data_IF_924205600737
#
_entry.id   IF_924205600737
#
_cell.length_a   1.000
_cell.length_b   1.000
_cell.length_c   1.000
_cell.angle_alpha   90.00
_cell.angle_beta   90.00
_cell.angle_gamma   90.00
#
_symmetry.space_group_name_H-M   'P 1'
#
loop_
_entity.id
_entity.type
_entity.pdbx_description
1 polymer ?
#
# COMPACT_ATOMS: atom_id res chain seq x y z
N UNK A 1 22.23 75.11 31.81
CA UNK A 1 22.81 75.72 30.44
C UNK A 1 22.17 74.40 29.48
N UNK A 2 20.95 75.09 28.68
CA UNK A 2 20.37 74.34 27.74
C UNK A 2 21.19 73.41 26.88
N UNK A 3 20.55 72.41 26.31
CA UNK A 3 19.52 72.32 24.97
C UNK A 3 19.32 71.11 24.23
N UNK A 4 18.39 70.98 24.11
CA UNK A 4 17.31 69.93 23.39
C UNK A 4 18.68 69.54 22.21
N UNK A 5 18.00 68.03 21.70
CA UNK A 5 17.44 68.21 20.23
C UNK A 5 17.32 66.22 20.28
N UNK A 6 16.14 66.43 19.48
CA UNK A 6 14.72 65.28 19.17
C UNK A 6 15.01 64.43 17.91
N UNK A 7 15.21 63.13 17.77
CA UNK A 7 14.82 62.96 16.25
C UNK A 7 14.48 61.38 16.46
N UNK A 8 12.75 61.76 16.49
CA UNK A 8 12.00 60.04 16.01
C UNK A 8 12.20 60.10 14.53
N UNK A 9 12.60 58.84 14.52
CA UNK A 9 12.06 57.77 13.47
C UNK A 9 12.42 56.05 13.96
N UNK A 10 11.77 54.95 14.25
CA UNK A 10 10.57 54.65 13.57
C UNK A 10 10.96 53.37 12.35
N UNK A 11 10.69 52.28 12.90
CA UNK A 11 10.67 51.21 11.87
C UNK A 11 11.06 49.91 12.05
N UNK A 12 10.17 48.70 13.17
CA UNK A 12 10.54 47.59 12.75
C UNK A 12 11.58 46.79 12.43
N UNK A 13 12.17 45.86 13.03
CA UNK A 13 12.51 44.58 12.99
C UNK A 13 13.18 43.65 13.57
N UNK A 14 12.96 42.27 13.17
CA UNK A 14 13.54 41.36 14.05
C UNK A 14 12.60 40.28 15.68
N UNK A 15 11.30 40.16 13.91
CA UNK A 15 10.36 38.74 14.69
C UNK A 15 10.55 37.68 13.78
N UNK A 16 12.06 37.27 12.84
CA UNK A 16 12.34 36.06 11.91
C UNK A 16 13.17 35.28 12.90
N UNK A 17 13.70 35.18 14.30
CA UNK A 17 14.69 34.71 14.35
C UNK A 17 14.15 33.85 15.60
N UNK A 18 12.99 33.38 16.16
CA UNK A 18 11.96 32.52 16.75
C UNK A 18 11.40 31.09 15.80
N UNK A 19 11.04 31.56 14.70
CA UNK A 19 10.48 30.03 13.96
C UNK A 19 11.31 29.13 13.58
N UNK A 20 12.96 29.39 13.47
CA UNK A 20 13.52 28.23 13.30
C UNK A 20 14.03 27.58 14.26
N UNK A 21 14.60 27.90 15.45
CA UNK A 21 14.50 27.04 16.85
C UNK A 21 13.30 26.24 16.89
N UNK A 22 11.75 26.28 17.29
CA UNK A 22 11.03 25.70 17.07
C UNK A 22 10.54 25.01 16.14
N UNK A 23 11.49 24.69 15.19
CA UNK A 23 11.58 23.38 13.72
C UNK A 23 12.86 22.94 14.41
N UNK A 24 13.61 23.10 14.84
CA UNK A 24 14.88 22.18 15.35
C UNK A 24 14.01 21.54 16.41
N UNK A 25 13.67 21.80 17.62
CA UNK A 25 13.11 20.99 18.65
C UNK A 25 12.08 20.21 18.10
N UNK A 26 11.23 20.64 17.16
CA UNK A 26 9.92 19.82 16.49
C UNK A 26 10.80 18.48 15.86
N UNK A 27 11.86 18.60 15.14
CA UNK A 27 12.80 17.72 14.02
C UNK A 27 13.58 16.88 15.59
N UNK A 28 13.65 17.16 16.49
CA UNK A 28 14.43 16.14 17.86
C UNK A 28 13.65 15.04 18.51
N UNK A 29 12.24 15.91 19.03
CA UNK A 29 11.24 15.43 19.69
C UNK A 29 10.62 13.82 18.33
N UNK A 30 10.55 14.48 17.17
CA UNK A 30 10.03 13.28 16.50
C UNK A 30 11.25 11.82 16.42
N UNK A 31 12.32 12.15 16.76
CA UNK A 31 13.11 10.90 16.76
C UNK A 31 13.05 9.37 18.13
N UNK A 32 12.23 9.92 19.13
CA UNK A 32 12.20 9.06 19.72
C UNK A 32 10.72 8.69 20.11
N UNK A 33 10.09 8.44 18.77
CA UNK A 33 8.93 7.38 18.79
C UNK A 33 9.80 6.10 17.95
N UNK A 34 10.44 5.10 19.01
CA UNK A 34 10.88 3.77 18.59
C UNK A 34 9.55 3.15 18.33
N UNK A 35 8.75 3.36 16.68
CA UNK A 35 7.74 2.23 16.12
C UNK A 35 8.83 1.07 16.25
N UNK A 36 8.63 0.42 17.33
CA UNK A 36 9.22 -1.06 17.38
C UNK A 36 8.83 -2.11 15.76
N UNK A 37 9.44 -1.77 14.84
CA UNK A 37 8.98 -2.61 13.35
C UNK A 37 9.13 -3.99 13.98
N UNK A 38 7.79 -4.52 14.24
CA UNK A 38 7.70 -5.96 14.21
C UNK A 38 8.11 -6.80 13.35
N UNK A 39 8.62 -7.79 13.19
CA UNK A 39 9.51 -8.70 12.04
C UNK A 39 8.14 -8.89 11.25
N UNK A 40 8.58 -9.10 9.68
CA UNK A 40 6.83 -9.58 8.79
C UNK A 40 6.69 -11.07 9.13
N UNK A 41 7.55 -11.81 9.79
CA UNK A 41 7.26 -13.05 10.08
C UNK A 41 6.57 -13.67 11.06
N UNK A 42 6.73 -12.18 12.56
CA UNK A 42 6.25 -12.56 13.54
C UNK A 42 4.47 -12.52 13.47
N UNK A 43 4.03 -11.62 11.73
CA UNK A 43 2.57 -11.51 11.40
C UNK A 43 2.16 -12.95 10.84
N UNK A 44 3.01 -13.93 10.82
CA UNK A 44 2.26 -15.20 10.69
C UNK A 44 2.41 -16.16 12.18
N UNK A 45 2.46 -15.57 13.40
CA UNK A 45 2.74 -15.86 14.39
C UNK A 45 1.50 -16.69 14.98
N UNK A 46 0.05 -16.49 14.54
CA UNK A 46 -1.34 -17.29 14.65
C UNK A 46 -1.98 -18.15 13.52
N UNK A 47 -0.05 -18.69 12.89
CA UNK A 47 -0.64 -19.85 11.48
C UNK A 47 -0.64 -21.36 12.20
N UNK A 48 -1.59 -22.08 11.91
CA UNK A 48 -0.75 -23.36 12.21
C UNK A 48 -0.44 -23.94 11.34
N UNK A 49 -0.22 -25.70 11.60
CA UNK A 49 0.24 -26.23 10.11
C UNK A 49 -0.88 -26.63 9.02
N UNK A 50 -2.11 -26.49 9.39
CA UNK A 50 -2.76 -26.66 8.31
C UNK A 50 -3.18 -24.98 7.68
N UNK A 51 -2.65 -23.80 8.20
CA UNK A 51 -2.16 -22.83 7.66
C UNK A 51 -1.11 -22.95 6.45
N UNK A 52 0.02 -23.44 7.22
CA UNK A 52 1.03 -23.33 5.97
C UNK A 52 0.78 -24.24 5.01
N UNK A 53 0.13 -25.51 5.07
CA UNK A 53 -0.20 -26.43 4.28
C UNK A 53 -0.78 -25.50 3.17
N UNK A 54 -2.08 -24.92 3.22
CA UNK A 54 -2.80 -23.93 2.55
C UNK A 54 -1.57 -22.62 1.77
N UNK A 55 -0.87 -21.59 2.92
CA UNK A 55 -0.22 -21.19 2.55
C UNK A 55 0.86 -21.91 1.17
N UNK A 56 1.38 -23.26 1.20
CA UNK A 56 1.93 -23.85 0.26
C UNK A 56 1.26 -24.03 -0.90
N UNK A 57 0.07 -24.43 -0.70
CA UNK A 57 -0.54 -24.93 -1.76
C UNK A 57 -1.19 -23.58 -2.67
N UNK A 58 -1.43 -22.32 -2.00
CA UNK A 58 -1.78 -21.15 -2.71
C UNK A 58 -0.52 -20.35 -2.85
N UNK A 59 0.57 -20.37 -2.93
CA UNK A 59 1.81 -20.08 -3.73
C UNK A 59 2.12 -20.77 -4.64
N UNK A 60 1.92 -22.03 -4.66
CA UNK A 60 1.95 -22.92 -6.00
C UNK A 60 1.35 -22.47 -7.00
N UNK A 61 -0.23 -21.76 -7.18
CA UNK A 61 -1.21 -21.40 -7.35
C UNK A 61 -0.56 -19.97 -7.69
N UNK A 62 -0.09 -19.06 -7.34
CA UNK A 62 0.15 -18.01 -7.50
C UNK A 62 1.06 -17.48 -8.59
N UNK A 63 2.29 -18.93 -8.30
CA UNK A 63 3.43 -18.51 -9.19
C UNK A 63 3.13 -19.32 -10.57
N UNK A 64 1.94 -20.84 -10.56
CA UNK A 64 1.01 -21.21 -12.31
C UNK A 64 0.98 -19.76 -12.96
N UNK A 65 0.09 -19.20 -11.82
CA UNK A 65 -1.36 -17.96 -12.34
C UNK A 65 -0.25 -16.23 -12.93
N UNK A 66 0.52 -16.36 -12.29
CA UNK A 66 1.66 -15.14 -12.20
C UNK A 66 2.39 -15.58 -13.91
N UNK A 67 2.75 -16.70 -14.23
CA UNK A 67 3.48 -17.43 -15.20
C UNK A 67 2.49 -17.03 -16.55
N UNK A 68 1.50 -17.05 -16.00
CA UNK A 68 0.37 -17.14 -17.66
C UNK A 68 0.31 -16.61 -18.18
N UNK A 69 0.97 -15.13 -18.24
CA UNK A 69 0.66 -14.51 -19.02
C UNK A 69 1.66 -13.96 -20.18
N UNK A 70 3.24 -13.90 -19.67
CA UNK A 70 4.62 -14.73 -20.75
C UNK A 70 4.39 -16.07 -21.29
N UNK A 71 3.15 -16.81 -21.19
CA UNK A 71 3.08 -18.54 -20.90
C UNK A 71 1.92 -17.77 -22.79
N UNK A 72 0.69 -16.81 -22.28
CA UNK A 72 -0.01 -16.33 -23.42
C UNK A 72 0.60 -15.62 -24.39
N UNK A 73 1.31 -14.95 -24.09
CA UNK A 73 2.29 -14.24 -25.31
C UNK A 73 2.93 -14.97 -26.44
N UNK A 74 3.76 -16.31 -25.87
CA UNK A 74 4.38 -17.27 -26.57
C UNK A 74 3.65 -17.89 -27.51
N UNK A 75 2.36 -18.53 -27.10
CA UNK A 75 0.87 -18.70 -27.87
C UNK A 75 0.51 -17.78 -28.97
N UNK A 76 0.16 -16.87 -28.20
CA UNK A 76 -0.37 -15.46 -29.34
C UNK A 76 0.74 -15.25 -30.33
N UNK A 77 2.25 -15.23 -30.37
CA UNK A 77 3.72 -14.81 -30.88
C UNK A 77 3.38 -16.19 -32.02
N UNK A 78 3.11 -17.52 -32.06
CA UNK A 78 2.95 -18.31 -32.49
C UNK A 78 1.51 -18.77 -33.52
N UNK A 79 0.48 -18.18 -33.03
CA UNK A 79 -1.06 -17.84 -33.74
C UNK A 79 -0.24 -16.56 -35.05
N UNK A 80 -0.37 -15.51 -34.49
CA UNK A 80 0.54 -14.50 -35.02
C UNK A 80 1.47 -15.12 -36.51
N UNK A 81 2.31 -15.80 -36.03
CA UNK A 81 3.45 -16.46 -36.75
C UNK A 81 2.33 -17.53 -38.18
N UNK A 82 1.59 -18.14 -37.77
CA UNK A 82 0.90 -18.92 -38.51
C UNK A 82 0.01 -18.14 -39.59
N UNK A 83 -0.72 -17.04 -38.98
CA UNK A 83 -1.75 -16.14 -39.86
C UNK A 83 -0.75 -15.17 -41.08
N UNK A 84 0.61 -15.11 -40.37
CA UNK A 84 0.83 -14.45 -41.14
C UNK A 84 1.67 -14.98 -42.79
N UNK A 85 1.96 -16.43 -42.23
CA UNK A 85 2.24 -17.67 -43.20
C UNK A 85 0.72 -17.85 -44.43
N UNK A 86 -0.28 -17.14 -43.55
CA UNK A 86 -1.52 -18.07 -44.00
C UNK A 86 -1.93 -17.23 -45.41
N UNK A 87 -1.34 -15.95 -46.07
CA UNK A 87 -1.29 -15.71 -47.43
C UNK A 87 -0.20 -16.63 -47.95
N UNK A 88 0.54 -17.52 -47.54
CA UNK A 88 1.51 -18.43 -48.88
C UNK A 88 1.06 -20.09 -48.69
N UNK A 89 0.41 -20.70 -47.28
CA UNK A 89 -0.28 -21.85 -47.12
C UNK A 89 -1.36 -21.72 -46.66
N UNK A 90 -2.77 -21.73 -47.41
CA UNK A 90 -3.79 -21.20 -47.16
C UNK A 90 -4.54 -22.79 -46.21
N UNK A 91 -3.94 -23.82 -46.90
CA UNK A 91 -4.76 -24.99 -46.80
C UNK A 91 -3.73 -25.60 -45.52
N UNK A 92 -2.86 -25.28 -44.95
CA UNK A 92 -1.79 -25.70 -43.40
C UNK A 92 -2.18 -24.69 -42.21
N UNK A 93 -2.42 -23.45 -43.05
CA UNK A 93 -2.96 -22.63 -41.68
C UNK A 93 -3.97 -22.89 -41.05
N UNK A 94 -5.21 -23.30 -41.67
CA UNK A 94 -6.57 -23.68 -40.59
C UNK A 94 -6.33 -24.66 -39.60
N UNK A 95 -5.22 -25.74 -40.16
CA UNK A 95 -5.05 -26.88 -38.63
C UNK A 95 -3.98 -26.23 -37.65
N UNK A 96 -3.41 -25.49 -38.44
CA UNK A 96 -1.82 -25.13 -37.08
C UNK A 96 -3.24 -24.27 -36.50
N UNK A 97 -3.98 -23.02 -36.74
CA UNK A 97 -4.73 -22.48 -35.80
C UNK A 97 -5.32 -22.76 -35.04
N UNK A 98 -6.47 -24.31 -35.97
CA UNK A 98 -6.97 -25.41 -34.81
C UNK A 98 -5.97 -25.52 -33.70
N UNK A 99 -5.27 -25.85 -33.80
CA UNK A 99 -4.29 -26.78 -32.79
C UNK A 99 -3.99 -25.36 -31.65
N UNK A 100 -3.45 -24.25 -32.06
CA UNK A 100 -3.09 -23.36 -31.11
C UNK A 100 -4.23 -22.29 -30.45
N UNK A 101 -5.14 -22.42 -30.96
CA UNK A 101 -6.22 -22.33 -30.57
C UNK A 101 -6.18 -23.31 -29.37
N UNK A 102 -6.35 -24.73 -29.21
CA UNK A 102 -6.65 -25.78 -28.25
C UNK A 102 -5.34 -25.47 -27.12
N UNK A 103 -4.17 -24.76 -27.40
CA UNK A 103 -3.07 -23.93 -26.17
C UNK A 103 -3.92 -23.11 -25.61
N UNK A 104 -4.52 -22.17 -26.12
CA UNK A 104 -5.05 -21.52 -25.21
C UNK A 104 -6.30 -21.99 -24.39
N UNK A 105 -7.24 -22.63 -24.70
CA UNK A 105 -8.12 -23.73 -24.04
C UNK A 105 -7.46 -24.41 -22.83
N UNK A 106 -6.64 -25.12 -23.18
CA UNK A 106 -5.69 -25.70 -22.00
C UNK A 106 -4.88 -24.56 -20.90
N UNK A 107 -4.46 -23.17 -21.36
CA UNK A 107 -3.72 -22.65 -20.44
C UNK A 107 -5.63 -21.53 -19.76
N UNK A 108 -5.77 -21.71 -20.61
CA UNK A 108 -7.18 -21.12 -19.45
C UNK A 108 -7.76 -21.77 -18.66
N UNK A 109 -7.72 -23.57 -18.61
CA UNK A 109 -7.87 -24.21 -17.70
C UNK A 109 -7.41 -24.13 -16.84
N UNK A 110 -6.10 -24.29 -17.25
CA UNK A 110 -4.86 -24.00 -15.94
C UNK A 110 -4.96 -22.54 -15.69
N UNK A 111 -5.15 -21.45 -15.90
CA UNK A 111 -5.45 -20.32 -15.16
C UNK A 111 -6.74 -20.38 -14.41
N UNK A 112 -7.27 -20.89 -14.45
CA UNK A 112 -8.53 -20.86 -14.13
C UNK A 112 -8.54 -22.16 -12.15
N UNK A 113 -8.17 -22.76 -12.50
CA UNK A 113 -7.92 -23.75 -11.40
C UNK A 113 -6.66 -23.02 -10.71
N UNK A 114 -5.75 -22.40 -10.89
CA UNK A 114 -4.46 -21.80 -10.46
C UNK A 114 -5.36 -20.32 -9.49
N UNK A 115 -5.41 -19.75 -10.41
CA UNK A 115 -6.08 -18.54 -9.93
C UNK A 115 -7.04 -18.25 -8.46
N UNK A 116 -7.90 -19.80 -9.02
CA UNK A 116 -8.87 -19.97 -7.88
C UNK A 116 -7.91 -20.49 -6.36
N UNK A 117 -7.37 -21.45 -6.49
CA UNK A 117 -6.52 -22.12 -5.57
C UNK A 117 -5.78 -20.83 -5.06
N UNK A 118 -4.74 -20.23 -5.97
CA UNK A 118 -4.34 -19.01 -5.27
C UNK A 118 -5.10 -17.99 -4.10
N UNK A 119 -5.68 -17.83 -4.46
CA UNK A 119 -6.93 -16.77 -3.99
C UNK A 119 -7.80 -17.40 -2.94
N UNK A 120 -8.00 -18.59 -3.23
CA UNK A 120 -8.70 -19.04 -2.04
C UNK A 120 -8.30 -19.94 -0.66
N UNK A 121 -6.74 -20.19 -1.42
CA UNK A 121 -5.95 -20.68 -0.06
C UNK A 121 -5.36 -19.20 1.31
N UNK A 122 -5.01 -18.92 0.01
CA UNK A 122 -4.62 -17.08 0.68
C UNK A 122 -5.55 -15.95 1.62
N UNK A 123 -7.09 -16.16 0.76
CA UNK A 123 -8.39 -15.63 1.47
C UNK A 123 -8.11 -15.83 2.97
N UNK A 124 -8.49 -17.67 2.58
CA UNK A 124 -9.02 -18.69 3.89
C UNK A 124 -7.81 -18.80 5.11
N UNK A 125 -6.35 -18.88 4.61
CA UNK A 125 -5.93 -18.79 6.16
C UNK A 125 -5.53 -17.60 6.99
N UNK A 126 -5.90 -16.26 5.61
CA UNK A 126 -5.87 -14.96 6.58
C UNK A 126 -7.04 -15.24 7.20
N UNK A 127 -8.24 -15.24 7.12
CA UNK A 127 -9.28 -15.03 7.83
C UNK A 127 -9.46 -15.87 8.83
N UNK A 128 -8.56 -17.15 8.31
CA UNK A 128 -8.20 -18.20 9.89
C UNK A 128 -7.32 -17.68 10.76
N UNK A 129 -6.27 -16.61 10.58
CA UNK A 129 -5.44 -16.50 11.66
C UNK A 129 -5.83 -15.07 12.14
N UNK A 130 -6.53 -14.12 11.24
CA UNK A 130 -7.27 -13.31 11.84
C UNK A 130 -8.43 -13.14 12.97
N UNK A 131 -9.30 -14.20 12.74
CA UNK A 131 -10.18 -14.81 13.90
C UNK A 131 -9.37 -15.10 15.26
N UNK A 132 -8.51 -16.35 14.94
CA UNK A 132 -7.57 -16.62 16.09
C UNK A 132 -6.94 -15.48 16.55
N UNK A 133 -6.52 -14.14 16.25
CA UNK A 133 -6.11 -12.77 16.36
C UNK A 133 -7.10 -12.02 17.28
N UNK A 134 -8.34 -11.87 17.08
CA UNK A 134 -9.47 -11.56 17.90
C UNK A 134 -9.70 -12.19 18.87
N UNK A 135 -9.78 -13.72 18.96
CA UNK A 135 -9.87 -13.69 20.12
C UNK A 135 -8.64 -13.61 20.78
N UNK A 136 -7.50 -13.84 20.71
CA UNK A 136 -6.37 -13.93 21.47
C UNK A 136 -6.43 -12.67 21.95
N UNK A 137 -6.69 -11.55 21.26
CA UNK A 137 -6.69 -9.89 22.11
C UNK A 137 -8.34 -10.01 22.80
N UNK A 138 -9.30 -10.33 22.64
CA UNK A 138 -10.18 -10.17 23.32
C UNK A 138 -10.63 -10.85 24.47
N UNK A 139 -9.79 -11.69 24.51
CA UNK A 139 -9.30 -12.94 25.93
C UNK A 139 -8.68 -11.87 26.47
N UNK A 140 -7.19 -11.66 25.91
CA UNK A 140 -5.96 -10.87 26.77
C UNK A 140 -6.29 -9.82 27.40
N UNK A 141 -7.17 -8.78 26.47
CA UNK A 141 -8.30 -7.12 27.40
C UNK A 141 -9.21 -7.63 28.58
N UNK A 142 -9.88 -9.31 28.17
CA UNK A 142 -10.66 -10.03 29.04
C UNK A 142 -10.01 -9.74 30.43
N UNK A 143 -8.81 -10.26 30.67
CA UNK A 143 -7.84 -10.71 31.83
C UNK A 143 -7.44 -9.45 32.41
N UNK A 144 -7.39 -8.28 31.84
CA UNK A 144 -6.69 -7.25 32.73
C UNK A 144 -7.24 -6.39 33.42
N UNK A 145 -6.74 -6.08 34.35
CA UNK A 145 -7.29 -5.24 36.22
C UNK A 145 -8.09 -3.95 35.40
N UNK A 146 -9.19 -3.82 36.24
CA UNK A 146 -10.00 -2.38 36.07
C UNK A 146 -9.09 -1.38 35.88
N UNK A 147 -7.80 -1.50 36.21
CA UNK A 147 -7.29 -0.39 36.63
C UNK A 147 -6.76 0.27 35.17
N UNK A 148 -6.47 -0.75 34.22
CA UNK A 148 -5.77 -0.58 32.83
C UNK A 148 -7.06 0.15 31.84
N UNK A 149 -8.91 -0.24 32.29
CA UNK A 149 -9.88 0.79 31.28
C UNK A 149 -9.93 1.78 32.03
N UNK A 150 -9.48 1.90 33.33
CA UNK A 150 -9.51 3.68 33.74
C UNK A 150 -8.16 4.49 32.92
N UNK A 151 -7.26 3.99 32.55
CA UNK A 151 -6.54 4.78 32.28
C UNK A 151 -5.72 4.77 30.56
N UNK A 152 -5.59 3.42 30.43
CA UNK A 152 -5.12 3.28 29.17
C UNK A 152 -5.97 2.93 28.10
N UNK A 153 -6.35 1.60 28.50
CA UNK A 153 -7.49 1.20 27.25
C UNK A 153 -9.00 0.99 27.31
N UNK A 154 -9.62 1.67 26.33
CA UNK A 154 -11.25 2.63 26.79
C UNK A 154 -11.65 1.04 25.94
N UNK A 155 -13.28 1.07 26.15
CA UNK A 155 -13.63 0.20 25.70
C UNK A 155 -13.87 0.54 23.82
N UNK A 156 -13.88 1.77 23.53
CA UNK A 156 -13.20 2.41 21.52
C UNK A 156 -12.03 1.85 21.67
N UNK A 157 -11.28 1.32 22.08
CA UNK A 157 -9.99 0.90 21.68
C UNK A 157 -10.22 -0.50 21.36
N UNK A 158 -10.67 -1.62 22.52
CA UNK A 158 -11.04 -2.72 21.89
C UNK A 158 -11.48 -2.86 20.67
N UNK A 159 -12.64 -1.76 20.36
CA UNK A 159 -13.01 -2.06 19.24
C UNK A 159 -12.64 -1.52 18.12
N UNK A 160 -11.72 -0.86 17.92
CA UNK A 160 -11.35 -0.07 17.25
C UNK A 160 -9.92 -1.11 16.62
N UNK A 161 -9.36 -1.53 18.18
CA UNK A 161 -8.52 -2.96 17.42
C UNK A 161 -9.28 -4.42 16.71
N UNK A 162 -10.21 -5.00 17.15
CA UNK A 162 -10.78 -5.62 16.37
C UNK A 162 -11.18 -5.50 15.09
N UNK A 163 -12.03 -4.22 14.58
CA UNK A 163 -12.67 -3.90 13.52
C UNK A 163 -11.76 -2.85 12.42
N UNK A 164 -10.71 -2.58 13.30
CA UNK A 164 -9.53 -1.87 12.21
C UNK A 164 -8.60 -2.17 11.99
N UNK A 165 -8.03 -2.59 13.35
CA UNK A 165 -6.33 -2.68 13.14
C UNK A 165 -6.20 -4.35 12.50
N UNK A 166 -6.66 -5.34 13.33
CA UNK A 166 -6.47 -6.64 12.72
C UNK A 166 -7.72 -6.61 11.43
N UNK A 167 -8.48 -6.41 10.81
CA UNK A 167 -8.53 -5.89 9.38
C UNK A 167 -7.38 -5.84 8.75
N UNK A 168 -6.99 -4.74 9.03
CA UNK A 168 -5.64 -3.96 7.59
C UNK A 168 -4.76 -5.53 8.07
N UNK A 169 -4.17 -6.26 9.10
CA UNK A 169 -3.08 -7.22 9.19
C UNK A 169 -4.00 -8.52 8.23
N UNK A 170 -5.12 -9.03 8.73
CA UNK A 170 -5.68 -9.90 7.35
C UNK A 170 -5.70 -9.70 6.36
N UNK A 171 -5.93 -8.11 5.56
CA UNK A 171 -5.72 -7.86 4.07
C UNK A 171 -3.93 -8.08 3.56
N UNK A 172 -3.67 -7.86 4.94
CA UNK A 172 -1.77 -8.02 4.21
C UNK A 172 -1.48 -9.26 4.24
N UNK A 173 -2.13 -10.19 5.50
CA UNK A 173 -2.05 -11.48 5.16
C UNK A 173 -2.17 -12.50 3.70
N UNK A 174 -3.40 -12.29 3.88
CA UNK A 174 -4.33 -12.55 2.67
C UNK A 174 -4.08 -12.06 1.60
N UNK A 175 -4.39 -11.28 1.00
CA UNK A 175 -4.82 -10.80 -0.66
C UNK A 175 -3.06 -10.27 -1.34
N UNK A 176 -2.98 -9.17 -0.04
CA UNK A 176 -1.32 -8.53 -0.86
C UNK A 176 -0.21 -9.67 -0.94
N UNK A 177 0.09 -10.84 0.12
CA UNK A 177 1.15 -11.45 0.00
C UNK A 177 1.21 -12.61 -1.27
N UNK A 178 -0.61 -13.34 -1.31
CA UNK A 178 -0.83 -13.68 -2.77
C UNK A 178 -0.47 -12.71 -3.86
N UNK A 179 -0.95 -11.83 -4.11
CA UNK A 179 -0.42 -10.76 -5.15
C UNK A 179 0.75 -10.63 -5.42
N UNK A 180 1.55 -10.43 -4.09
CA UNK A 180 2.75 -10.10 -4.28
C UNK A 180 3.88 -11.38 -5.02
N UNK A 181 3.37 -12.60 -4.21
CA UNK A 181 3.92 -13.34 -5.12
C UNK A 181 3.47 -14.14 -6.61
N UNK A 182 2.44 -13.53 -6.57
CA UNK A 182 2.16 -13.41 -8.18
C UNK A 182 2.81 -12.44 -8.81
N UNK A 183 2.61 -11.66 -8.75
CA UNK A 183 3.69 -10.42 -9.75
C UNK A 183 5.04 -10.60 -9.42
N UNK A 184 5.84 -11.22 -8.62
CA UNK A 184 6.86 -11.68 -8.60
C UNK A 184 6.87 -12.83 -9.51
N UNK A 185 6.25 -13.61 -9.82
CA UNK A 185 6.13 -15.16 -10.27
C UNK A 185 6.48 -14.30 -11.96
N UNK A 186 5.29 -13.31 -12.17
CA UNK A 186 4.76 -12.78 -13.37
C UNK A 186 6.08 -11.99 -13.71
N UNK A 187 6.82 -11.48 -12.76
CA UNK A 187 8.24 -9.95 -13.18
C UNK A 187 9.45 -11.47 -13.32
N UNK A 188 9.21 -12.22 -12.83
CA UNK A 188 10.57 -13.43 -13.06
C UNK A 188 10.52 -14.31 -14.33
N UNK A 189 9.38 -14.72 -14.66
CA UNK A 189 9.17 -15.67 -15.82
C UNK A 189 8.87 -14.77 -16.88
N UNK A 190 8.37 -13.52 -16.68
CA UNK A 190 8.09 -12.97 -18.07
C UNK A 190 9.93 -12.12 -18.23
N UNK A 191 10.79 -11.82 -17.46
CA UNK A 191 11.97 -11.71 -17.79
C UNK A 191 12.74 -12.56 -18.56
N UNK A 192 12.72 -13.97 -17.79
CA UNK A 192 13.09 -15.35 -18.19
C UNK A 192 12.91 -15.71 -20.06
N UNK A 193 11.35 -15.76 -19.81
CA UNK A 193 10.85 -15.91 -21.36
C UNK A 193 11.29 -14.49 -22.61
N UNK A 194 11.39 -12.84 -22.17
CA UNK A 194 11.62 -12.11 -22.75
C UNK A 194 13.49 -12.54 -23.05
N UNK A 195 14.13 -12.66 -22.39
CA UNK A 195 15.37 -12.85 -22.28
C UNK A 195 15.97 -14.46 -23.17
N UNK A 196 14.87 -15.25 -22.79
CA UNK A 196 15.36 -16.39 -24.01
C UNK A 196 15.21 -16.37 -24.93
N UNK A 197 14.22 -15.40 -25.12
CA UNK A 197 13.22 -15.66 -26.82
C UNK A 197 13.91 -14.07 -27.83
N UNK A 198 14.22 -13.35 -26.95
CA UNK A 198 14.53 -11.97 -28.15
C UNK A 198 15.38 -11.31 -27.36
N UNK A 199 16.46 -11.29 -26.34
CA UNK A 199 17.45 -10.61 -25.62
C UNK A 199 17.97 -9.32 -26.16
N UNK A 200 18.04 -9.41 -27.42
CA UNK A 200 17.91 -7.77 -28.08
C UNK A 200 17.16 -6.71 -27.85
N UNK A 201 15.69 -7.13 -28.06
CA UNK A 201 14.80 -6.38 -27.94
C UNK A 201 14.55 -6.01 -26.67
N UNK A 202 14.11 -6.95 -25.87
CA UNK A 202 14.23 -6.75 -24.41
C UNK A 202 15.51 -6.32 -23.52
N UNK A 203 16.61 -6.02 -24.07
CA UNK A 203 17.82 -5.08 -23.07
C UNK A 203 17.13 -3.65 -23.83
N UNK A 204 16.88 -3.50 -25.13
CA UNK A 204 16.68 -2.19 -25.55
C UNK A 204 15.37 -1.60 -24.86
N UNK A 205 14.50 -2.84 -24.38
CA UNK A 205 13.20 -2.11 -23.55
C UNK A 205 13.74 -2.09 -22.65
N UNK A 206 14.65 -2.51 -21.60
CA UNK A 206 15.15 -2.20 -20.24
C UNK A 206 15.69 -0.76 -20.14
N UNK A 207 16.59 -0.53 -21.29
CA UNK A 207 17.20 0.57 -20.77
C UNK A 207 16.15 2.04 -21.13
N UNK A 208 14.73 1.77 -21.44
CA UNK A 208 13.89 2.71 -21.05
C UNK A 208 13.13 2.34 -20.00
N UNK A 209 13.13 1.71 -19.49
CA UNK A 209 12.61 1.65 -17.57
C UNK A 209 13.38 2.78 -16.65
N UNK A 210 14.49 2.82 -16.68
CA UNK A 210 14.90 4.02 -15.44
C UNK A 210 14.35 5.27 -15.78
N UNK A 211 14.23 5.26 -17.29
CA UNK A 211 14.00 6.72 -17.86
C UNK A 211 12.46 6.88 -17.37
N UNK A 212 11.34 6.27 -17.28
CA UNK A 212 10.37 6.25 -16.87
C UNK A 212 10.43 5.97 -15.43
N UNK A 213 11.03 5.37 -14.59
CA UNK A 213 11.47 5.24 -13.16
C UNK A 213 11.59 6.51 -12.91
N UNK A 214 12.65 7.70 -12.99
CA UNK A 214 12.98 9.14 -13.37
C UNK A 214 11.84 9.85 -13.49
N UNK A 215 11.03 9.61 -14.55
CA UNK A 215 9.78 10.80 -14.64
C UNK A 215 8.95 10.29 -13.60
N UNK A 216 8.73 8.82 -13.49
CA UNK A 216 7.90 9.22 -11.99
C UNK A 216 8.08 9.48 -11.02
N UNK A 217 9.11 8.92 -10.81
CA UNK A 217 10.21 9.65 -9.07
C UNK A 217 9.72 11.26 -8.93
N UNK A 218 10.10 11.91 -10.00
CA UNK A 218 10.11 13.66 -10.28
C UNK A 218 8.88 13.60 -9.59
N UNK A 219 7.66 13.41 -10.72
CA UNK A 219 6.51 13.75 -10.42
C UNK A 219 5.74 12.99 -8.94
N UNK A 220 5.85 11.80 -8.46
CA UNK A 220 6.29 11.58 -6.82
C UNK A 220 6.52 12.66 -6.52
N UNK A 221 7.74 13.16 -5.91
CA UNK A 221 8.20 14.00 -5.60
C UNK A 221 7.48 15.56 -5.40
N UNK A 222 6.86 15.82 -6.70
CA UNK A 222 6.77 17.28 -6.90
C UNK A 222 4.75 16.95 -6.23
N UNK A 223 4.07 15.83 -6.33
CA UNK A 223 3.06 15.35 -6.02
C UNK A 223 2.67 15.68 -4.58
N UNK A 224 4.33 14.68 -3.56
CA UNK A 224 4.41 14.87 -2.22
C UNK A 224 4.06 15.74 -1.70
N UNK A 225 5.14 16.72 -2.61
CA UNK A 225 5.36 18.03 -1.88
C UNK A 225 4.15 18.90 -1.86
N UNK A 226 3.49 18.93 -2.70
CA UNK A 226 2.37 19.91 -3.40
C UNK A 226 1.06 19.24 -2.02
N UNK A 227 0.95 17.98 -2.14
CA UNK A 227 -0.19 17.62 -0.61
C UNK A 227 -0.08 17.67 0.42
N UNK A 228 1.79 17.65 1.17
CA UNK A 228 2.34 18.14 2.05
C UNK A 228 1.92 20.02 2.32
N UNK A 229 2.20 20.64 1.16
CA UNK A 229 1.61 22.14 1.33
C UNK A 229 0.01 22.29 1.88
N UNK A 230 -0.65 21.46 0.79
CA UNK A 230 -2.74 21.71 0.45
C UNK A 230 -2.41 21.28 2.16
N UNK A 231 -2.66 20.11 2.71
CA UNK A 231 -2.38 20.14 4.33
C UNK A 231 -1.91 20.87 5.02
N UNK A 232 -0.74 21.53 5.15
CA UNK A 232 -0.98 22.80 6.02
C UNK A 232 -1.47 23.80 5.93
N UNK A 233 -1.87 24.40 4.75
CA UNK A 233 -2.94 25.26 4.64
C UNK A 233 -3.94 25.07 5.00
N UNK A 234 -4.48 23.65 4.73
CA UNK A 234 -5.97 23.22 5.08
C UNK A 234 -5.54 23.09 7.04
N UNK A 235 -4.85 22.74 7.49
CA UNK A 235 -4.61 22.63 9.43
C UNK A 235 -4.98 24.17 9.40
N UNK A 236 -4.01 25.06 9.30
CA UNK A 236 -4.33 26.34 9.56
C UNK A 236 -5.36 27.36 9.64
N UNK A 237 -6.30 26.63 8.56
CA UNK A 237 -7.88 26.80 8.19
C UNK A 237 -8.67 26.11 8.84
N UNK A 238 -8.03 24.94 9.11
CA UNK A 238 -9.04 24.34 10.31
C UNK A 238 -8.83 24.86 11.82
N UNK A 239 -7.59 25.68 12.33
CA UNK A 239 -7.40 26.17 13.62
C UNK A 239 -8.07 27.56 13.68
N UNK A 240 -7.85 28.41 12.46
CA UNK A 240 -8.70 29.48 12.99
C UNK A 240 -10.40 29.18 12.60
N UNK A 241 -11.00 28.19 12.23
CA UNK A 241 -12.30 27.87 11.80
C UNK A 241 -12.31 27.13 13.82
N UNK A 242 -11.72 26.13 14.28
CA UNK A 242 -11.92 25.64 15.48
C UNK A 242 -12.12 26.97 16.39
N UNK A 243 -10.52 28.34 16.50
CA UNK A 243 -10.85 29.51 17.34
C UNK A 243 -11.78 30.26 17.49
N UNK A 244 -12.79 30.19 16.26
CA UNK A 244 -14.05 31.30 15.99
C UNK A 244 -15.03 30.77 16.37
N UNK A 245 -15.37 28.89 16.62
CA UNK A 245 -16.34 28.22 17.00
C UNK A 245 -16.34 28.56 18.13
N UNK A 246 -15.35 27.86 18.93
CA UNK A 246 -15.32 28.41 20.68
C UNK A 246 -15.34 29.84 20.94
N UNK A 247 -14.81 30.22 20.42
CA UNK A 247 -14.97 31.86 20.56
C UNK A 247 -16.96 32.49 20.66
N UNK A 248 -17.45 31.80 19.47
CA UNK A 248 -18.91 31.90 19.62
C UNK A 248 -19.49 31.31 20.62
N UNK A 249 -19.48 29.93 20.94
CA UNK A 249 -20.29 29.16 22.07
C UNK A 249 -19.62 29.70 23.21
N UNK A 250 -18.67 30.36 23.46
CA UNK A 250 -18.24 30.93 24.46
C UNK A 250 -19.12 32.68 24.80
N UNK A 251 -19.36 33.25 23.69
CA UNK A 251 -20.33 34.50 24.12
C UNK A 251 -21.79 33.80 24.20
N UNK A 252 -22.33 32.72 23.54
CA UNK A 252 -23.67 32.41 23.75
C UNK A 252 -23.69 32.04 25.24
N UNK A 253 -22.50 30.98 25.64
CA UNK A 253 -23.17 30.70 26.52
C UNK A 253 -23.06 31.89 27.93
N UNK A 254 -22.01 33.74 27.68
CA UNK A 254 -22.01 34.35 28.48
C UNK A 254 -23.37 34.80 28.41
N UNK A 255 -24.20 34.91 27.51
CA UNK A 255 -25.16 35.38 27.59
C UNK A 255 -26.37 34.95 27.85
N UNK A 256 -26.32 33.48 27.98
CA UNK A 256 -27.30 32.58 28.56
C UNK A 256 -26.87 32.59 29.83
N UNK A 257 -26.21 33.08 30.39
CA UNK A 257 -26.03 33.45 32.20
C UNK A 257 -26.47 34.70 32.27
N UNK A 258 -26.94 35.25 31.57
CA UNK A 258 -27.23 37.01 31.86
C UNK A 258 -28.52 37.25 32.07
N UNK A 259 -29.61 36.60 31.67
CA UNK A 259 -30.78 36.47 31.58
C UNK A 259 -31.18 35.14 32.28
#
# INVERSE_FOLDING_TARGET
>A
MDNKTNKHRGGNGDGDDNEDQDQEDTKKNNNNNNSNKVSLLKLFSFADFYDYVLMGIGTIGAIIHGASVPIFFIFFGKLINVIGMAYLFPKEASHKVAKYSLDFVYLSIAILFSSWTEVACWMHTGERQAAKMRMAYLRAMLSQDISLFDTEASTGEVISAITSDIIVVQDALSEKVGNFLHYISRFVVGFIVGFARVWQISLVTLSIVPLIALAGGVYAYIATGLIARVRKSYVKAGEIAEEVHTRMVKILSLVSYRY
#
